data_IF_094091511950
#
_entry.id   IF_094091511950
#
_cell.length_a   1.000
_cell.length_b   1.000
_cell.length_c   1.000
_cell.angle_alpha   90.00
_cell.angle_beta   90.00
_cell.angle_gamma   90.00
#
_symmetry.space_group_name_H-M   'P 1'
#
loop_
_entity.id
_entity.type
_entity.pdbx_description
1 polymer ?
#
# COMPACT_ATOMS: atom_id res chain seq x y z
N UNK A 1 -4.53 50.00 -51.91
CA UNK A 1 -5.86 48.96 -51.03
C UNK A 1 -5.25 48.06 -52.18
N UNK A 2 -5.24 46.68 -51.34
CA UNK A 2 -5.52 45.44 -51.92
C UNK A 2 -4.62 44.40 -50.99
N UNK A 3 -5.26 43.59 -50.31
CA UNK A 3 -5.03 42.56 -49.16
C UNK A 3 -3.93 41.16 -49.08
N UNK A 4 -3.21 40.97 -48.14
CA UNK A 4 -2.74 39.79 -47.31
C UNK A 4 -3.78 39.14 -48.15
N UNK A 5 -2.62 37.66 -48.76
CA UNK A 5 -2.73 36.35 -48.29
C UNK A 5 -1.50 35.68 -47.97
N UNK A 6 -1.50 35.14 -46.63
CA UNK A 6 -0.24 33.95 -46.79
C UNK A 6 -0.98 33.07 -47.07
N UNK A 7 -0.26 32.23 -47.76
CA UNK A 7 -1.11 30.25 -47.86
C UNK A 7 0.26 29.35 -47.34
N UNK A 8 -0.14 28.10 -46.78
CA UNK A 8 0.53 27.39 -46.46
C UNK A 8 1.44 26.70 -47.29
N UNK A 9 2.73 26.02 -46.67
CA UNK A 9 3.49 25.06 -47.56
C UNK A 9 3.77 23.95 -46.55
N UNK A 10 2.90 22.88 -46.46
CA UNK A 10 3.08 21.87 -45.92
C UNK A 10 4.68 20.96 -45.80
N UNK A 11 5.10 20.55 -44.54
CA UNK A 11 6.10 19.72 -44.61
C UNK A 11 5.92 18.47 -43.87
N UNK A 12 5.48 17.13 -44.64
CA UNK A 12 5.05 15.92 -44.36
C UNK A 12 6.28 15.10 -43.85
N UNK A 13 6.74 15.41 -42.93
CA UNK A 13 7.88 13.86 -42.17
C UNK A 13 7.01 12.25 -41.68
N UNK A 14 7.71 11.68 -43.02
CA UNK A 14 6.97 10.30 -42.83
C UNK A 14 7.39 9.33 -41.81
N UNK A 15 6.58 9.32 -40.84
CA UNK A 15 6.10 7.77 -39.67
C UNK A 15 7.32 6.27 -40.61
N UNK A 16 8.24 6.46 -40.03
CA UNK A 16 8.50 4.63 -39.76
C UNK A 16 7.95 3.88 -39.19
N UNK A 17 7.50 2.75 -38.67
CA UNK A 17 6.70 2.73 -37.87
C UNK A 17 7.60 1.02 -37.08
N UNK A 18 8.60 1.58 -35.93
CA UNK A 18 9.32 0.69 -35.31
C UNK A 18 8.84 0.49 -34.21
N UNK A 19 8.44 -0.66 -34.13
CA UNK A 19 7.85 -1.46 -32.82
C UNK A 19 8.24 -1.35 -31.35
N UNK A 20 7.26 -0.39 -30.89
CA UNK A 20 7.32 -0.31 -28.85
C UNK A 20 6.04 -1.29 -29.05
N UNK A 21 6.40 -2.75 -28.59
CA UNK A 21 5.88 -3.60 -27.71
C UNK A 21 6.83 -3.58 -26.45
N UNK A 22 6.35 -2.51 -25.49
CA UNK A 22 6.62 -2.29 -24.28
C UNK A 22 5.61 -3.01 -23.34
N UNK A 23 5.75 -4.28 -23.14
CA UNK A 23 4.34 -4.78 -22.38
C UNK A 23 3.87 -3.94 -21.05
N UNK A 24 2.49 -4.07 -21.53
CA UNK A 24 2.10 -3.10 -20.40
C UNK A 24 2.03 -4.48 -19.30
N UNK A 25 2.62 -5.01 -18.56
CA UNK A 25 2.66 -5.41 -16.91
C UNK A 25 1.80 -4.98 -16.19
N UNK A 26 0.52 -4.06 -16.05
CA UNK A 26 -0.77 -3.93 -15.35
C UNK A 26 -0.57 -4.48 -14.26
N UNK A 27 0.06 -4.74 -13.48
CA UNK A 27 -0.08 -5.08 -11.55
C UNK A 27 -1.42 -4.37 -11.16
N UNK A 28 -2.52 -4.95 -11.38
CA UNK A 28 -3.88 -4.76 -11.52
C UNK A 28 -4.07 -4.69 -9.56
N UNK A 29 -4.21 -2.94 -9.41
CA UNK A 29 -4.39 -2.72 -8.13
C UNK A 29 -5.54 -3.34 -7.15
N UNK A 30 -5.16 -4.55 -6.64
CA UNK A 30 -6.67 -4.88 -5.91
C UNK A 30 -6.96 -4.40 -4.63
N UNK A 31 -8.01 -3.72 -5.18
CA UNK A 31 -9.00 -2.69 -4.19
C UNK A 31 -9.60 -3.58 -3.14
N UNK A 32 -9.47 -3.70 -1.73
CA UNK A 32 -10.48 -4.82 -0.94
C UNK A 32 -11.21 -3.57 -0.49
N UNK A 33 -12.70 -4.08 -0.32
CA UNK A 33 -13.94 -3.52 0.61
C UNK A 33 -13.49 -3.86 2.24
N UNK A 34 -12.05 -3.09 2.99
CA UNK A 34 -12.06 -3.43 4.01
C UNK A 34 -12.86 -2.42 5.25
N UNK A 35 -13.69 -2.32 6.05
CA UNK A 35 -13.93 -1.95 7.21
C UNK A 35 -14.24 -2.47 8.70
N UNK A 36 -14.74 -1.85 9.70
CA UNK A 36 -14.51 -2.10 10.92
C UNK A 36 -14.99 -3.72 11.46
N UNK A 37 -16.22 -4.24 10.34
CA UNK A 37 -16.70 -5.53 10.42
C UNK A 37 -15.97 -6.59 10.20
N UNK A 38 -15.42 -6.30 8.95
CA UNK A 38 -14.87 -7.39 8.13
C UNK A 38 -13.38 -7.86 8.01
N UNK A 39 -12.76 -6.58 8.75
CA UNK A 39 -11.37 -6.27 8.22
C UNK A 39 -10.48 -7.56 8.69
N UNK A 40 -10.69 -8.36 10.23
CA UNK A 40 -10.40 -9.77 10.24
C UNK A 40 -10.53 -11.00 9.23
N UNK A 41 -11.66 -10.98 8.62
CA UNK A 41 -11.64 -11.94 7.67
C UNK A 41 -10.87 -11.93 6.36
N UNK A 42 -11.12 -10.13 5.99
CA UNK A 42 -10.06 -9.51 5.04
C UNK A 42 -8.61 -9.56 4.95
N UNK A 43 -8.15 -9.41 6.73
CA UNK A 43 -6.63 -10.22 6.74
C UNK A 43 -5.86 -11.83 6.42
N UNK A 44 -7.39 -12.44 7.09
CA UNK A 44 -7.34 -14.09 6.60
C UNK A 44 -6.85 -13.89 5.01
N UNK A 45 -7.83 -13.42 4.16
CA UNK A 45 -8.16 -13.83 2.89
C UNK A 45 -6.74 -13.43 2.31
N UNK A 46 -6.10 -12.21 2.76
CA UNK A 46 -4.51 -11.24 2.22
C UNK A 46 -3.71 -12.69 2.51
N UNK A 47 -3.72 -12.98 3.36
CA UNK A 47 -2.64 -13.73 3.52
C UNK A 47 -2.58 -15.56 3.12
N UNK A 48 -3.93 -15.95 2.81
CA UNK A 48 -4.39 -17.07 1.96
C UNK A 48 -3.94 -16.46 1.11
N UNK A 49 -4.29 -15.55 0.18
CA UNK A 49 -4.31 -15.24 -1.26
C UNK A 49 -2.18 -15.28 -1.67
N UNK A 50 -1.97 -14.57 -0.69
CA UNK A 50 0.00 -14.26 -0.26
C UNK A 50 0.36 -16.17 -0.67
N UNK A 51 -0.20 -16.86 -0.06
CA UNK A 51 0.41 -18.35 0.07
C UNK A 51 0.16 -19.24 -1.21
N UNK A 52 -1.44 -18.63 -1.89
CA UNK A 52 -1.87 -19.52 -2.97
C UNK A 52 -0.44 -18.73 -4.07
N UNK A 53 -0.53 -17.92 -3.80
CA UNK A 53 -0.23 -16.91 -5.36
C UNK A 53 1.29 -17.12 -5.33
N UNK A 54 2.28 -17.20 -3.81
CA UNK A 54 3.66 -17.18 -4.03
C UNK A 54 4.15 -18.33 -3.52
N UNK A 55 5.20 -19.34 -3.88
CA UNK A 55 6.25 -19.94 -3.21
C UNK A 55 6.13 -19.60 -1.54
N UNK A 56 5.90 -20.51 -0.46
CA UNK A 56 6.65 -20.01 0.92
C UNK A 56 8.11 -19.47 0.79
N UNK A 57 8.97 -19.41 0.02
CA UNK A 57 10.30 -18.96 -0.19
C UNK A 57 10.31 -17.60 -0.47
N UNK A 58 9.19 -17.12 -1.48
CA UNK A 58 8.90 -15.75 -1.54
C UNK A 58 7.92 -15.30 -0.71
N UNK A 59 7.80 -15.47 0.23
CA UNK A 59 6.90 -15.10 1.71
C UNK A 59 7.38 -13.74 2.53
N UNK A 60 6.74 -12.73 2.60
CA UNK A 60 7.18 -11.92 3.89
C UNK A 60 7.59 -12.71 4.81
N UNK A 61 8.72 -12.50 5.74
CA UNK A 61 9.37 -12.87 7.10
C UNK A 61 8.60 -12.43 8.08
N UNK A 62 8.38 -13.11 9.21
CA UNK A 62 7.73 -12.10 10.77
C UNK A 62 8.55 -11.21 10.73
N UNK A 63 10.04 -11.44 10.90
CA UNK A 63 10.66 -9.63 11.54
C UNK A 63 10.08 -8.90 10.63
N UNK A 64 10.16 -9.01 8.93
CA UNK A 64 10.01 -8.11 8.16
C UNK A 64 8.61 -7.52 8.88
N UNK A 65 7.36 -8.20 8.93
CA UNK A 65 6.24 -7.80 9.27
C UNK A 65 6.16 -7.44 10.84
N UNK A 66 6.74 -7.48 12.06
CA UNK A 66 7.20 -7.15 13.08
C UNK A 66 8.01 -5.89 13.08
N UNK A 67 8.92 -5.60 12.25
CA UNK A 67 8.94 -4.35 11.76
C UNK A 67 8.36 -3.36 11.21
N UNK A 68 7.36 -4.08 10.68
CA UNK A 68 6.03 -2.95 10.23
C UNK A 68 5.09 -2.48 11.20
N UNK A 69 5.03 -3.41 12.04
CA UNK A 69 3.59 -3.33 13.11
C UNK A 69 4.63 -2.22 13.87
N UNK A 70 5.81 -2.55 14.01
CA UNK A 70 6.65 -1.54 15.84
C UNK A 70 6.47 -0.22 15.18
N UNK A 71 6.45 0.23 14.01
CA UNK A 71 5.79 1.45 13.72
C UNK A 71 4.67 2.27 13.85
N UNK A 72 3.64 1.27 13.59
CA UNK A 72 2.29 1.33 14.23
C UNK A 72 1.99 1.36 15.95
N UNK A 73 2.59 0.62 16.07
CA UNK A 73 2.40 0.37 17.67
C UNK A 73 3.11 1.45 18.39
N UNK A 74 4.22 2.03 18.00
CA UNK A 74 4.45 3.48 18.76
C UNK A 74 3.55 4.14 18.68
N UNK A 75 2.92 4.59 17.63
CA UNK A 75 2.67 5.48 17.26
C UNK A 75 0.81 5.54 17.89
N UNK A 76 0.63 3.99 17.71
CA UNK A 76 -0.88 3.73 18.83
C UNK A 76 -0.66 3.75 19.75
N UNK A 77 0.45 3.39 20.55
CA UNK A 77 0.77 3.82 22.03
C UNK A 77 0.80 5.22 22.60
N UNK A 78 0.88 5.94 21.86
CA UNK A 78 1.16 7.53 22.15
C UNK A 78 -0.36 8.22 21.84
N UNK A 79 -0.59 7.84 20.67
CA UNK A 79 -2.33 8.27 20.36
C UNK A 79 -2.79 7.79 21.96
N UNK A 80 -2.62 6.62 22.54
CA UNK A 80 -3.31 6.30 23.79
C UNK A 80 -3.08 7.43 25.16
N UNK A 81 -2.13 7.59 24.76
CA UNK A 81 -1.37 8.76 25.82
C UNK A 81 -2.14 9.79 25.57
N UNK A 82 -2.41 10.70 24.50
CA UNK A 82 -2.93 11.95 24.05
C UNK A 82 -4.45 12.02 24.18
N UNK A 83 -4.69 13.29 24.89
CA UNK A 83 -6.03 13.24 25.58
C UNK A 83 -6.86 14.42 24.39
N UNK A 84 -8.04 13.57 24.11
CA UNK A 84 -8.98 14.47 22.71
C UNK A 84 -9.25 12.87 21.74
N UNK A 85 -10.12 13.60 21.10
CA UNK A 85 -11.03 12.60 19.67
C UNK A 85 -10.29 12.83 18.36
N UNK A 86 -9.35 13.68 18.12
CA UNK A 86 -8.65 13.82 16.93
C UNK A 86 -7.21 13.73 17.16
N UNK A 87 -6.73 13.29 16.01
CA UNK A 87 -5.09 13.43 16.31
C UNK A 87 -4.63 14.51 16.14
N UNK A 88 -3.55 14.66 17.41
CA UNK A 88 -2.30 16.20 17.34
C UNK A 88 -1.63 16.04 15.61
N UNK A 89 -1.18 17.52 15.41
CA UNK A 89 -0.28 17.69 14.35
C UNK A 89 1.11 16.34 14.21
N UNK A 90 1.45 16.67 15.75
CA UNK A 90 3.18 15.35 15.49
C UNK A 90 2.34 13.82 15.32
N UNK A 91 1.44 13.63 15.71
CA UNK A 91 0.78 12.34 15.19
C UNK A 91 0.80 12.08 13.81
N UNK A 92 0.04 12.99 13.24
CA UNK A 92 -0.38 13.35 11.73
C UNK A 92 1.17 13.04 10.82
N UNK A 93 2.07 13.78 11.01
CA UNK A 93 3.78 13.65 10.88
C UNK A 93 3.84 12.25 11.10
N UNK A 94 3.38 11.37 12.34
CA UNK A 94 4.46 10.08 12.11
C UNK A 94 4.05 9.22 11.30
N UNK A 95 2.58 9.81 11.19
CA UNK A 95 1.54 8.63 10.11
C UNK A 95 2.23 8.82 8.35
N UNK A 96 2.34 10.32 8.50
CA UNK A 96 2.94 10.79 7.35
C UNK A 96 4.48 9.64 6.77
N UNK A 97 5.37 10.12 8.10
CA UNK A 97 6.58 9.24 7.97
C UNK A 97 6.60 7.72 7.92
N UNK A 98 5.36 6.92 8.87
CA UNK A 98 5.30 5.85 8.39
C UNK A 98 5.01 5.01 7.28
N UNK A 99 3.83 6.06 6.88
CA UNK A 99 3.80 6.03 4.66
C UNK A 99 4.97 5.78 4.10
N UNK A 100 5.48 6.80 4.73
CA UNK A 100 7.02 6.73 3.65
C UNK A 100 7.94 5.56 3.91
N UNK A 101 7.96 5.17 5.01
CA UNK A 101 8.82 4.30 5.21
C UNK A 101 7.94 2.86 4.74
N UNK A 102 6.90 2.69 4.79
CA UNK A 102 6.56 1.78 3.99
C UNK A 102 6.42 1.61 2.47
N UNK A 103 6.46 2.94 1.65
CA UNK A 103 7.46 2.51 0.54
C UNK A 103 8.44 2.59 -0.05
N UNK A 104 9.40 3.23 1.10
CA UNK A 104 10.92 2.71 1.03
C UNK A 104 11.09 0.72 1.03
N UNK A 105 10.85 0.26 2.41
CA UNK A 105 10.65 -0.64 2.59
C UNK A 105 10.13 -1.87 1.32
N UNK A 106 8.49 -1.70 0.74
CA UNK A 106 8.32 -1.73 -0.75
C UNK A 106 9.31 -1.77 -1.82
N UNK A 107 10.03 -0.88 -1.73
CA UNK A 107 11.10 -0.58 -2.62
C UNK A 107 12.32 -1.65 -2.88
N UNK A 108 12.41 -1.58 -1.89
CA UNK A 108 13.88 -2.34 -1.03
C UNK A 108 13.61 -4.00 -1.68
N UNK A 109 12.36 -4.47 -1.11
CA UNK A 109 11.98 -5.75 -1.00
C UNK A 109 10.84 -6.26 -1.53
N UNK A 110 10.59 -6.78 -2.64
CA UNK A 110 9.53 -7.53 -3.03
C UNK A 110 8.64 -8.28 -2.35
N UNK A 111 9.15 -8.94 -1.45
CA UNK A 111 8.29 -9.96 -0.62
C UNK A 111 7.18 -8.29 0.26
N UNK A 112 7.70 -7.83 0.56
CA UNK A 112 7.14 -6.23 1.22
C UNK A 112 6.28 -5.70 0.32
N UNK A 113 6.60 -5.14 -0.48
CA UNK A 113 5.71 -4.86 -1.93
C UNK A 113 4.39 -5.84 -2.37
N UNK A 114 4.69 -7.02 -2.48
CA UNK A 114 3.42 -7.70 -2.53
C UNK A 114 2.68 -7.91 -1.04
N UNK A 115 3.47 -8.17 -0.16
CA UNK A 115 2.57 -8.16 0.64
C UNK A 115 1.55 -6.78 1.05
N UNK A 116 2.27 -5.59 1.18
CA UNK A 116 1.35 -4.14 1.26
C UNK A 116 0.66 -3.84 0.12
N UNK A 117 0.57 -4.45 -0.87
CA UNK A 117 0.17 -4.36 -2.05
C UNK A 117 -1.47 -5.42 -2.01
N UNK A 118 -1.28 -6.43 -1.38
CA UNK A 118 -2.25 -7.44 -1.60
C UNK A 118 -3.15 -7.07 -0.25
N UNK A 119 -2.45 -6.54 0.92
CA UNK A 119 -3.03 -5.97 2.30
C UNK A 119 -3.73 -3.65 1.74
N UNK A 120 -3.34 -4.19 0.23
CA UNK A 120 -4.41 -2.52 0.48
C UNK A 120 -3.35 -1.75 1.60
N UNK A 121 -2.41 -1.24 2.11
CA UNK A 121 -2.06 -0.92 3.19
C UNK A 121 -2.34 0.63 2.79
N UNK A 122 -1.98 1.15 1.87
CA UNK A 122 -1.39 2.69 1.68
C UNK A 122 -2.95 3.20 1.20
N UNK A 123 -3.94 2.50 1.16
CA UNK A 123 -5.17 3.23 0.95
C UNK A 123 -5.60 3.31 2.21
N UNK A 124 -5.53 2.22 2.65
CA UNK A 124 -6.19 2.13 4.56
C UNK A 124 -5.29 3.56 5.35
N UNK A 125 -3.95 3.44 5.05
CA UNK A 125 -3.41 4.51 5.71
C UNK A 125 -4.00 5.77 5.02
N UNK A 126 -3.98 6.00 4.13
CA UNK A 126 -4.48 7.68 3.27
C UNK A 126 -5.83 7.78 3.99
N UNK A 127 -7.11 6.94 3.98
CA UNK A 127 -8.20 6.62 4.79
C UNK A 127 -8.63 7.58 6.24
N UNK A 128 -7.04 7.24 7.15
CA UNK A 128 -6.79 7.86 8.56
C UNK A 128 -7.26 9.44 8.59
N UNK A 129 -6.70 10.53 7.86
CA UNK A 129 -7.25 11.61 7.55
C UNK A 129 -7.56 12.38 9.41
N UNK A 130 -6.57 11.98 9.73
CA UNK A 130 -6.70 12.80 11.32
C UNK A 130 -7.60 12.26 11.97
N UNK A 131 -8.28 11.05 12.08
CA UNK A 131 -9.08 10.26 12.69
C UNK A 131 -8.40 9.61 13.51
N UNK A 132 -8.54 9.22 14.77
CA UNK A 132 -7.96 8.22 15.85
C UNK A 132 -8.53 6.71 15.49
N UNK A 133 -9.85 6.85 14.88
CA UNK A 133 -10.68 5.41 15.43
C UNK A 133 -10.17 5.09 13.75
N UNK A 134 -10.09 5.82 12.93
CA UNK A 134 -9.16 5.24 11.39
C UNK A 134 -7.86 4.62 11.75
N UNK A 135 -7.39 5.80 12.60
CA UNK A 135 -5.81 4.92 12.71
C UNK A 135 -5.97 3.61 13.62
N UNK A 136 -6.71 3.64 14.42
CA UNK A 136 -6.97 2.50 15.34
C UNK A 136 -7.43 1.35 14.51
N UNK A 137 -8.41 1.40 13.82
CA UNK A 137 -8.95 0.58 12.92
C UNK A 137 -7.55 -0.07 11.70
N UNK A 138 -6.75 0.67 11.36
CA UNK A 138 -5.78 0.06 10.60
C UNK A 138 -5.09 -0.46 11.47
N UNK A 139 -4.57 -0.08 12.85
CA UNK A 139 -3.39 -0.32 13.55
C UNK A 139 -3.96 -1.97 13.63
N UNK A 140 -5.33 -2.67 14.12
CA UNK A 140 -5.89 -3.61 14.32
C UNK A 140 -6.02 -4.56 13.09
N UNK A 141 -6.12 -4.09 12.06
CA UNK A 141 -6.11 -4.30 10.72
C UNK A 141 -4.70 -5.08 10.60
N UNK A 142 -3.75 -4.78 10.36
CA UNK A 142 -2.68 -4.75 10.63
C UNK A 142 -1.96 -6.30 11.18
N UNK A 143 -2.17 -5.80 12.93
CA UNK A 143 -1.84 -6.59 13.82
C UNK A 143 -2.90 -8.32 13.36
N UNK A 144 -3.86 -7.62 12.70
CA UNK A 144 -5.01 -9.27 12.32
C UNK A 144 -3.96 -9.93 11.18
N UNK A 145 -3.63 -9.09 10.40
CA UNK A 145 -2.38 -9.42 8.82
C UNK A 145 -1.01 -10.20 9.66
N UNK A 146 -0.87 -9.86 10.86
CA UNK A 146 0.55 -10.37 11.11
C UNK A 146 0.46 -11.83 12.27
N UNK A 147 -0.70 -11.62 12.57
CA UNK A 147 -1.44 -12.81 13.26
C UNK A 147 -1.79 -13.59 12.20
N UNK A 148 -2.56 -13.80 11.28
CA UNK A 148 -2.62 -14.71 10.46
C UNK A 148 -1.40 -15.06 9.95
N UNK A 149 -0.74 -14.74 9.57
CA UNK A 149 1.01 -14.85 8.85
C UNK A 149 1.80 -15.98 9.74
N UNK A 150 1.40 -15.66 11.05
CA UNK A 150 2.22 -16.28 11.76
C UNK A 150 1.35 -17.39 11.88
N UNK A 151 0.03 -17.12 12.19
CA UNK A 151 -0.75 -18.64 12.11
C UNK A 151 -0.86 -19.66 10.75
N UNK A 152 -0.89 -19.14 9.76
CA UNK A 152 -0.58 -19.96 8.96
C UNK A 152 1.01 -20.03 7.70
N UNK A 153 1.92 -19.53 8.34
CA UNK A 153 3.31 -19.41 7.00
C UNK A 153 4.15 -20.06 8.18
N UNK A 154 4.07 -20.05 9.27
CA UNK A 154 5.63 -20.59 10.60
C UNK A 154 4.74 -22.06 11.30
N UNK A 155 3.43 -22.47 11.11
CA UNK A 155 3.40 -23.92 11.48
C UNK A 155 3.50 -24.51 10.18
N UNK A 156 4.17 -23.94 9.31
CA UNK A 156 4.55 -25.36 8.22
C UNK A 156 5.36 -25.18 7.51
N UNK A 157 6.58 -24.39 7.96
CA UNK A 157 7.98 -24.28 7.98
C UNK A 157 8.78 -25.22 9.17
#
# INVERSE_FOLDING_TARGET
MADMKMNNGEKNYRKNPEQNSYGRTGQQEVHRNIDVKNYVDEAEKVIKALIERKSKKNMISTSKLRNLLSMSSDIYNEILMEKGSSLSKTIEAKICYMRVRFYYEAGREESVKAFLNEADAFEQIKKIEGSREKFFFFHHYLESLVAFHRYYVEKND
#
